data_IF_895395091468
#
_entry.id   IF_895395091468
#
_cell.length_a   1.000
_cell.length_b   1.000
_cell.length_c   1.000
_cell.angle_alpha   90.00
_cell.angle_beta   90.00
_cell.angle_gamma   90.00
#
_symmetry.space_group_name_H-M   'P 1'
#
loop_
_entity.id
_entity.type
_entity.pdbx_description
1 polymer ?
#
# COMPACT_ATOMS: atom_id res chain seq x y z
N UNK A 1 -40.82 -11.35 20.19
CA UNK A 1 -39.92 -10.66 20.95
C UNK A 1 -38.58 -11.44 21.40
N UNK A 2 -37.81 -10.97 20.50
CA UNK A 2 -35.88 -11.53 20.91
C UNK A 2 -35.15 -11.13 21.61
N UNK A 3 -35.00 -12.43 22.42
CA UNK A 3 -34.38 -12.15 23.47
C UNK A 3 -32.91 -11.45 23.68
N UNK A 4 -32.39 -10.70 24.25
CA UNK A 4 -31.16 -9.75 25.02
C UNK A 4 -30.07 -10.54 24.21
N UNK A 5 -29.93 -11.61 24.70
CA UNK A 5 -28.84 -12.94 24.40
C UNK A 5 -28.84 -13.04 22.72
N UNK A 6 -30.20 -13.06 22.15
CA UNK A 6 -29.79 -13.26 20.90
C UNK A 6 -29.63 -11.49 19.83
N UNK A 7 -30.50 -10.79 20.46
CA UNK A 7 -29.70 -9.30 19.79
C UNK A 7 -28.04 -9.20 20.05
N UNK A 8 -27.75 -9.42 20.85
CA UNK A 8 -25.95 -9.40 21.37
C UNK A 8 -25.59 -10.16 20.27
N UNK A 9 -25.87 -11.80 20.64
CA UNK A 9 -25.60 -12.78 19.26
C UNK A 9 -25.22 -11.82 17.78
N UNK A 10 -26.82 -11.68 17.41
CA UNK A 10 -26.67 -10.79 15.85
C UNK A 10 -26.05 -9.36 15.61
N UNK A 11 -25.67 -8.87 16.72
CA UNK A 11 -24.40 -7.61 16.60
C UNK A 11 -23.29 -8.08 16.71
N UNK A 12 -23.04 -9.30 17.19
CA UNK A 12 -21.30 -9.67 16.96
C UNK A 12 -20.92 -10.55 15.55
N UNK A 13 -22.64 -10.90 15.57
CA UNK A 13 -22.21 -11.76 13.89
C UNK A 13 -21.78 -10.33 12.76
N UNK A 14 -22.80 -9.37 12.89
CA UNK A 14 -22.69 -8.50 12.30
C UNK A 14 -21.37 -7.80 12.20
N UNK A 15 -20.55 -7.14 13.55
CA UNK A 15 -19.49 -6.60 13.72
C UNK A 15 -18.29 -7.94 13.19
N UNK A 16 -18.32 -9.46 13.39
CA UNK A 16 -17.41 -10.23 12.68
C UNK A 16 -17.58 -10.32 11.05
N UNK A 17 -19.13 -10.16 10.72
CA UNK A 17 -18.76 -10.02 9.39
C UNK A 17 -18.22 -9.10 8.94
N UNK A 18 -18.53 -7.72 9.11
CA UNK A 18 -17.49 -6.17 8.69
C UNK A 18 -16.46 -6.78 8.84
N UNK A 19 -15.70 -6.82 10.04
CA UNK A 19 -14.36 -7.22 10.37
C UNK A 19 -13.80 -8.48 9.08
N UNK A 20 -14.61 -9.38 9.02
CA UNK A 20 -14.04 -10.46 7.96
C UNK A 20 -13.97 -10.14 6.49
N UNK A 21 -15.06 -8.78 5.80
CA UNK A 21 -15.32 -7.62 4.53
C UNK A 21 -14.01 -6.87 4.82
N UNK A 22 -13.39 -6.14 6.14
CA UNK A 22 -12.27 -5.23 6.00
C UNK A 22 -10.80 -6.21 5.75
N UNK A 23 -10.76 -7.49 6.37
CA UNK A 23 -9.29 -8.32 6.40
C UNK A 23 -9.29 -8.79 5.16
N UNK A 24 -10.34 -8.89 4.30
CA UNK A 24 -10.19 -9.48 2.81
C UNK A 24 -9.82 -8.22 1.98
N UNK A 25 -10.47 -7.32 2.34
CA UNK A 25 -9.84 -5.84 1.15
C UNK A 25 -8.33 -5.52 1.69
N UNK A 26 -7.97 -5.44 2.99
CA UNK A 26 -6.31 -5.31 3.33
C UNK A 26 -5.64 -6.74 2.46
N UNK A 27 -6.26 -7.86 2.79
CA UNK A 27 -5.51 -9.40 1.80
C UNK A 27 -5.65 -8.34 0.51
N UNK A 28 -6.93 -8.06 0.01
CA UNK A 28 -6.31 -7.63 -1.86
C UNK A 28 -5.05 -7.19 -2.21
N UNK A 29 -5.22 -5.96 -0.96
CA UNK A 29 -4.07 -4.68 -1.34
C UNK A 29 -3.42 -5.02 -1.80
N UNK A 30 -2.86 -5.95 -0.43
CA UNK A 30 -1.39 -6.51 -0.61
C UNK A 30 -1.11 -7.47 -1.32
N UNK A 31 -1.47 -8.19 -1.61
CA UNK A 31 -1.57 -9.38 -2.63
C UNK A 31 -1.62 -9.18 -3.76
N UNK A 32 -1.91 -7.75 -4.50
CA UNK A 32 -1.76 -6.76 -5.70
C UNK A 32 -0.15 -7.40 -6.16
N UNK A 33 0.17 -7.70 -7.42
CA UNK A 33 1.24 -7.91 -7.74
C UNK A 33 2.23 -6.78 -8.07
N UNK A 34 3.11 -6.40 -7.15
CA UNK A 34 4.18 -5.28 -7.43
C UNK A 34 4.48 -5.68 -8.89
N UNK A 35 5.03 -4.71 -9.58
CA UNK A 35 5.26 -4.65 -10.38
C UNK A 35 6.53 -3.72 -10.22
N UNK A 36 7.67 -4.15 -11.09
CA UNK A 36 8.61 -2.91 -11.33
C UNK A 36 8.34 -1.53 -11.86
N UNK A 37 8.59 -0.67 -10.56
CA UNK A 37 8.57 1.20 -10.93
C UNK A 37 9.82 1.10 -11.54
N UNK A 38 9.40 2.33 -12.45
CA UNK A 38 10.62 3.07 -12.82
C UNK A 38 10.49 4.35 -13.10
N UNK A 39 10.82 5.42 -12.36
CA UNK A 39 10.35 6.66 -12.02
C UNK A 39 11.70 7.25 -12.54
N UNK A 40 11.57 8.07 -14.06
CA UNK A 40 12.38 9.14 -14.53
C UNK A 40 12.29 10.76 -13.82
N UNK A 41 12.75 11.33 -13.32
CA UNK A 41 12.47 12.39 -12.51
C UNK A 41 12.93 13.85 -13.22
N UNK A 42 12.07 14.53 -12.95
CA UNK A 42 12.44 16.29 -13.16
C UNK A 42 13.25 16.94 -12.39
N UNK A 43 14.85 16.92 -12.33
CA UNK A 43 15.89 17.02 -11.59
C UNK A 43 16.11 18.38 -11.72
N UNK A 44 15.70 19.25 -13.39
CA UNK A 44 16.00 19.86 -14.22
C UNK A 44 17.57 20.07 -14.79
N UNK A 45 18.68 19.99 -14.06
CA UNK A 45 20.20 19.55 -14.56
C UNK A 45 20.64 18.19 -14.00
N UNK A 46 21.07 17.16 -15.22
CA UNK A 46 21.34 16.11 -15.10
C UNK A 46 20.06 15.21 -15.44
N UNK A 47 20.34 13.90 -14.99
CA UNK A 47 19.11 12.96 -14.90
C UNK A 47 19.48 12.52 -13.17
N UNK A 48 17.56 11.68 -13.07
CA UNK A 48 17.62 10.78 -11.96
C UNK A 48 16.28 10.03 -12.40
N UNK A 49 16.93 8.45 -12.02
CA UNK A 49 16.29 7.44 -12.31
C UNK A 49 16.22 6.57 -11.28
N UNK A 50 14.23 6.80 -10.31
CA UNK A 50 14.45 5.78 -9.86
C UNK A 50 13.80 4.36 -9.66
N UNK A 51 14.03 3.43 -9.40
CA UNK A 51 13.73 1.75 -9.66
C UNK A 51 13.21 0.99 -8.30
N UNK A 52 12.00 0.84 -8.73
CA UNK A 52 11.72 0.10 -7.27
C UNK A 52 11.20 -1.08 -7.59
N UNK A 53 11.73 -2.31 -7.09
CA UNK A 53 11.63 -3.47 -7.53
C UNK A 53 10.29 -4.39 -6.98
N UNK A 54 9.75 -5.28 -7.70
CA UNK A 54 8.92 -5.75 -6.64
C UNK A 54 8.91 -6.50 -5.15
N UNK A 55 10.15 -6.75 -5.35
CA UNK A 55 10.89 -6.73 -4.18
C UNK A 55 10.91 -5.54 -2.80
N UNK A 56 10.40 -4.50 -3.09
CA UNK A 56 11.02 -3.39 -2.68
C UNK A 56 12.74 -2.94 -2.57
N UNK A 57 13.26 -3.63 -2.83
CA UNK A 57 14.45 -2.94 -3.24
C UNK A 57 14.51 -1.86 -4.46
N UNK A 58 15.21 -0.44 -3.43
CA UNK A 58 15.05 0.83 -3.80
C UNK A 58 16.37 1.05 -4.58
N UNK A 59 16.04 1.85 -5.92
CA UNK A 59 18.08 1.86 -6.25
C UNK A 59 17.39 3.07 -7.23
N UNK A 60 18.72 4.52 -6.67
CA UNK A 60 18.64 5.71 -7.17
C UNK A 60 19.65 5.19 -8.70
N UNK A 61 19.64 5.80 -9.83
CA UNK A 61 20.88 6.12 -10.60
C UNK A 61 20.79 7.09 -11.55
N UNK A 62 22.06 7.96 -10.94
CA UNK A 62 22.72 9.21 -10.98
C UNK A 62 21.68 10.20 -10.44
N UNK A 63 21.78 10.61 -9.56
CA UNK A 63 20.92 11.51 -8.71
C UNK A 63 20.57 12.95 -8.97
N UNK A 64 20.83 13.05 -10.09
CA UNK A 64 20.71 14.81 -10.43
C UNK A 64 22.13 15.61 -9.90
N UNK A 65 21.82 17.04 -10.37
CA UNK A 65 22.53 18.01 -9.32
C UNK A 65 23.22 18.31 -7.98
N UNK A 66 21.56 18.34 -7.10
CA UNK A 66 21.69 17.77 -5.59
C UNK A 66 20.84 16.98 -5.00
N UNK A 67 20.82 16.91 -4.06
CA UNK A 67 20.55 15.81 -2.74
C UNK A 67 19.23 16.05 -2.21
N UNK A 68 18.35 16.95 -2.97
CA UNK A 68 16.58 17.51 -3.21
C UNK A 68 16.03 15.87 -3.50
N UNK A 69 16.61 14.96 -4.36
CA UNK A 69 16.04 13.96 -4.40
C UNK A 69 16.09 12.30 -3.58
N UNK A 70 16.79 12.75 -2.53
CA UNK A 70 16.83 11.93 -1.48
C UNK A 70 15.41 12.29 -0.51
N UNK A 71 14.88 13.05 -0.62
CA UNK A 71 14.02 13.72 -0.08
C UNK A 71 12.39 13.36 -0.21
N UNK A 72 12.66 12.82 -2.06
CA UNK A 72 10.94 12.55 -2.51
C UNK A 72 10.90 10.92 -2.65
#
# INVERSE_FOLDING_TARGET
MISRAKKFALFLLGFLFFANILAWIAVFEFSKPKVLEVCFFDVGQGDAIFIETPERYQILIDGGANSKILEK
#
